data_IF_598626728872
#
_entry.id   IF_598626728872
#
_cell.length_a   1.000
_cell.length_b   1.000
_cell.length_c   1.000
_cell.angle_alpha   90.00
_cell.angle_beta   90.00
_cell.angle_gamma   90.00
#
_symmetry.space_group_name_H-M   'P 1'
#
loop_
_entity.id
_entity.type
_entity.pdbx_description
1 polymer ?
#
# COMPACT_ATOMS: atom_id res chain seq x y z
N UNK A 1 14.07 2.48 5.08
CA UNK A 1 12.77 2.64 5.08
C UNK A 1 12.14 1.89 4.43
N UNK A 2 11.82 0.55 3.79
CA UNK A 2 11.32 -0.67 3.24
C UNK A 2 11.11 -2.13 4.51
N UNK A 3 12.20 -1.60 5.09
CA UNK A 3 12.15 -2.90 6.70
C UNK A 3 11.01 -2.70 7.72
N UNK A 4 11.20 -1.46 7.96
CA UNK A 4 10.25 -1.16 8.83
C UNK A 4 8.72 -0.88 8.76
N UNK A 5 8.03 -0.88 7.38
CA UNK A 5 6.76 -1.39 7.10
C UNK A 5 6.40 -2.51 7.53
N UNK A 6 7.58 -3.51 6.89
CA UNK A 6 7.15 -5.23 6.99
C UNK A 6 7.10 -5.59 8.18
N UNK A 7 7.57 -5.02 9.16
CA UNK A 7 7.61 -5.83 10.45
C UNK A 7 6.51 -5.66 11.51
N UNK A 8 5.86 -3.90 10.65
CA UNK A 8 4.68 -3.40 11.69
C UNK A 8 3.36 -4.47 10.72
N UNK A 9 2.94 -4.26 9.48
CA UNK A 9 2.46 -5.55 8.47
C UNK A 9 2.38 -7.16 9.37
N UNK A 10 3.64 -7.80 9.72
CA UNK A 10 3.48 -9.07 10.01
C UNK A 10 2.59 -9.03 11.13
N UNK A 11 3.33 -7.58 11.89
CA UNK A 11 2.61 -8.02 13.35
C UNK A 11 1.11 -7.80 13.77
N UNK A 12 0.51 -7.06 12.94
CA UNK A 12 -0.61 -6.87 12.45
C UNK A 12 -1.61 -7.76 12.33
N UNK A 13 -1.15 -8.34 11.03
CA UNK A 13 -1.39 -9.36 10.35
C UNK A 13 -1.86 -11.14 10.99
N UNK A 14 -0.73 -11.11 12.26
CA UNK A 14 -0.72 -11.77 13.13
C UNK A 14 -2.16 -11.82 13.82
N UNK A 15 -2.74 -10.50 14.34
CA UNK A 15 -4.24 -10.73 15.11
C UNK A 15 -5.30 -10.31 14.02
N UNK A 16 -4.94 -10.47 12.92
CA UNK A 16 -6.16 -10.61 12.30
C UNK A 16 -7.02 -11.94 11.38
N UNK A 17 -6.45 -13.41 11.83
CA UNK A 17 -6.00 -14.60 11.41
C UNK A 17 -8.02 -14.75 10.83
N UNK A 18 -8.02 -15.50 9.66
CA UNK A 18 -9.11 -15.25 8.83
C UNK A 18 -9.95 -14.28 8.38
N UNK A 19 -9.34 -13.15 8.20
CA UNK A 19 -10.56 -11.86 7.46
C UNK A 19 -9.66 -11.70 6.09
N UNK A 20 -10.26 -10.75 6.09
CA UNK A 20 -9.41 -10.43 4.38
C UNK A 20 -8.48 -8.93 5.16
N UNK A 21 -7.84 -8.88 3.89
CA UNK A 21 -6.85 -7.53 4.16
C UNK A 21 -6.50 -6.74 3.29
N UNK A 22 -7.20 -5.71 3.57
CA UNK A 22 -6.90 -4.54 2.41
C UNK A 22 -5.93 -3.77 2.40
N UNK A 23 -4.70 -3.78 1.32
CA UNK A 23 -3.18 -2.77 1.60
C UNK A 23 -3.40 -1.97 0.40
N UNK A 24 -3.85 -0.76 0.78
CA UNK A 24 -3.50 0.51 -0.33
C UNK A 24 -2.17 1.00 -0.52
N UNK A 25 -1.59 0.88 -1.91
CA UNK A 25 -0.75 2.10 -2.08
C UNK A 25 -0.82 3.30 -2.88
N UNK A 26 -0.22 4.36 -2.55
CA UNK A 26 -0.80 5.23 -3.05
C UNK A 26 0.76 6.36 -3.46
N UNK A 27 0.94 6.43 -4.50
CA UNK A 27 1.91 6.71 -5.40
C UNK A 27 2.13 7.67 -6.91
N UNK A 28 2.71 8.54 -6.95
CA UNK A 28 2.71 9.11 -8.39
C UNK A 28 2.97 8.29 -9.39
N UNK A 29 1.92 8.60 -10.83
CA UNK A 29 3.12 7.85 -12.06
C UNK A 29 2.80 8.86 -12.88
N UNK A 30 4.52 9.36 -12.88
CA UNK A 30 5.20 9.90 -13.88
C UNK A 30 5.84 11.30 -13.56
N UNK A 31 6.39 11.50 -12.22
CA UNK A 31 6.89 12.24 -11.72
C UNK A 31 8.51 12.53 -12.14
N UNK A 32 9.43 13.52 -11.87
CA UNK A 32 10.59 13.18 -11.38
C UNK A 32 11.04 12.90 -10.61
N UNK A 33 10.19 12.48 -9.39
CA UNK A 33 10.49 11.93 -8.04
C UNK A 33 11.16 10.53 -8.50
N UNK A 34 12.16 10.18 -6.98
CA UNK A 34 12.99 8.65 -7.24
C UNK A 34 12.07 7.58 -6.92
N UNK A 35 10.54 7.96 -5.99
CA UNK A 35 9.72 7.23 -5.46
C UNK A 35 8.57 7.26 -5.92
N UNK A 36 8.63 7.72 -7.65
CA UNK A 36 7.22 7.44 -8.78
C UNK A 36 6.97 5.63 -8.70
N UNK A 37 5.67 5.61 -9.12
CA UNK A 37 5.58 4.37 -9.41
C UNK A 37 5.74 3.31 -10.34
N UNK A 38 6.44 4.09 -11.39
CA UNK A 38 7.64 3.22 -12.52
C UNK A 38 8.50 2.46 -11.89
N UNK A 39 9.36 3.59 -10.70
CA UNK A 39 10.50 3.39 -10.10
C UNK A 39 10.47 2.29 -8.94
N UNK A 40 9.89 2.19 -8.40
CA UNK A 40 9.41 2.22 -6.63
C UNK A 40 8.08 0.86 -6.75
N UNK A 41 7.07 0.90 -7.47
CA UNK A 41 5.94 0.19 -7.76
C UNK A 41 6.00 -1.20 -8.35
N UNK A 42 7.15 -1.95 -8.88
CA UNK A 42 7.27 -3.19 -9.24
C UNK A 42 7.81 -3.88 -7.71
N UNK A 43 8.13 -3.12 -7.11
CA UNK A 43 9.07 -3.62 -5.75
C UNK A 43 7.98 -3.56 -5.03
N UNK A 44 7.19 -2.98 -4.96
CA UNK A 44 5.53 -2.89 -3.90
C UNK A 44 4.81 -4.22 -4.45
N UNK A 45 4.65 -4.67 -5.82
CA UNK A 45 4.60 -5.49 -6.58
C UNK A 45 4.70 -7.10 -6.19
N UNK A 46 6.14 -7.13 -5.99
CA UNK A 46 6.60 -8.10 -6.19
C UNK A 46 6.21 -8.77 -4.58
N UNK A 47 6.56 -7.39 -3.12
CA UNK A 47 6.56 -8.11 -2.23
C UNK A 47 5.12 -8.25 -1.84
N UNK A 48 3.70 -7.78 -2.66
CA UNK A 48 2.39 -8.41 -2.15
C UNK A 48 2.14 -9.54 -2.83
N UNK A 49 2.74 -9.88 -4.36
CA UNK A 49 2.53 -11.07 -4.72
C UNK A 49 3.11 -12.17 -3.27
N UNK A 50 4.38 -11.71 -2.94
CA UNK A 50 4.71 -13.13 -2.10
C UNK A 50 4.41 -12.72 -0.56
N UNK A 51 3.49 -12.04 -0.18
CA UNK A 51 2.62 -11.77 0.96
C UNK A 51 1.33 -12.58 0.43
N UNK A 52 1.06 -12.47 -0.16
CA UNK A 52 -0.16 -13.43 -0.98
C UNK A 52 0.30 -14.99 -1.10
N UNK A 53 1.17 -15.21 -1.61
CA UNK A 53 1.71 -16.17 -1.86
C UNK A 53 2.19 -17.19 -0.46
N UNK A 54 2.94 -16.67 0.33
CA UNK A 54 3.16 -16.74 1.46
C UNK A 54 2.18 -17.01 2.78
N UNK A 55 1.01 -16.15 2.97
CA UNK A 55 0.13 -16.38 3.93
C UNK A 55 -1.07 -16.82 3.54
N UNK A 56 -1.46 -17.10 1.78
CA UNK A 56 -2.54 -17.37 0.85
C UNK A 56 -3.49 -18.35 2.57
N UNK A 57 -3.00 -19.42 3.18
CA UNK A 57 -3.90 -20.06 3.98
C UNK A 57 -4.33 -19.16 5.21
N UNK A 58 -4.10 -18.53 6.05
CA UNK A 58 -4.15 -17.43 7.04
C UNK A 58 -5.01 -16.45 6.84
N UNK A 59 -4.94 -15.99 5.70
CA UNK A 59 -5.84 -14.38 4.84
C UNK A 59 -5.53 -14.33 3.82
N UNK A 60 -6.95 -13.88 3.02
CA UNK A 60 -6.78 -12.77 1.48
C UNK A 60 -6.60 -12.04 1.95
N UNK A 61 -5.42 -11.45 0.45
CA UNK A 61 -5.24 -10.26 0.60
C UNK A 61 -5.54 -9.19 -0.58
N UNK A 62 -6.41 -8.10 -0.32
CA UNK A 62 -7.04 -7.27 -1.45
C UNK A 62 -5.89 -6.70 -1.32
N UNK A 63 -5.76 -5.98 -2.83
CA UNK A 63 -4.66 -4.93 -3.02
C UNK A 63 -4.91 -3.69 -4.12
N UNK A 64 -4.76 -2.45 -3.44
CA UNK A 64 -5.27 -1.60 -4.62
C UNK A 64 -4.37 -0.38 -4.69
N UNK A 65 -3.94 -0.12 -5.99
CA UNK A 65 -3.17 1.12 -6.25
C UNK A 65 -4.16 2.26 -6.89
N UNK A 66 -3.67 3.29 -6.28
CA UNK A 66 -3.84 4.77 -6.15
C UNK A 66 -2.98 5.72 -7.20
N UNK A 67 -3.33 6.13 -7.95
CA UNK A 67 -2.20 7.14 -8.42
C UNK A 67 -2.99 8.59 -8.33
N UNK A 68 -1.93 9.00 -7.43
CA UNK A 68 -2.24 10.29 -6.61
C UNK A 68 -1.63 11.82 -8.08
N UNK A 69 -1.33 11.27 -9.25
CA UNK A 69 -1.16 12.06 -10.14
C UNK A 69 0.16 13.12 -9.77
N UNK A 70 -0.06 14.07 -10.88
CA UNK A 70 1.66 15.34 -10.33
C UNK A 70 1.49 15.93 -9.06
N UNK A 71 -0.08 15.73 -8.92
CA UNK A 71 -0.28 16.52 -7.47
C UNK A 71 0.39 16.25 -5.95
N UNK A 72 1.36 16.14 -6.50
CA UNK A 72 2.54 16.47 -4.88
C UNK A 72 2.17 17.48 -4.15
N UNK A 73 0.86 17.32 -3.31
CA UNK A 73 0.81 18.39 -2.12
C UNK A 73 0.18 17.72 -1.15
N UNK A 74 0.38 17.75 0.13
CA UNK A 74 0.25 17.47 1.08
C UNK A 74 -1.37 17.08 1.41
N UNK A 75 -2.53 17.87 0.87
CA UNK A 75 -3.39 18.16 0.68
C UNK A 75 -3.88 17.17 0.01
N UNK A 76 -3.44 17.24 -1.22
CA UNK A 76 -3.50 15.84 -2.18
C UNK A 76 -3.77 14.80 -2.09
N UNK A 77 -2.88 14.34 -1.17
CA UNK A 77 -2.34 12.66 -0.60
C UNK A 77 -3.43 12.41 0.61
N UNK A 78 -3.60 13.74 1.67
CA UNK A 78 -4.49 13.05 2.81
C UNK A 78 -5.67 13.39 2.48
N UNK A 79 -6.39 13.96 1.21
CA UNK A 79 -7.69 13.67 0.75
C UNK A 79 -8.09 12.09 0.46
N UNK A 80 -6.65 11.41 -0.80
CA UNK A 80 -7.07 10.75 -1.48
C UNK A 80 -7.04 9.27 -0.47
N UNK A 81 -5.86 9.44 0.83
CA UNK A 81 -6.06 8.47 1.94
C UNK A 81 -7.17 8.57 2.58
N UNK A 82 -8.01 9.25 3.26
CA UNK A 82 -9.27 9.30 3.93
C UNK A 82 -10.21 8.80 3.01
N UNK A 83 -10.35 9.61 1.32
CA UNK A 83 -11.85 8.83 0.83
C UNK A 83 -11.33 7.60 1.07
N UNK A 84 -10.27 6.53 0.32
CA UNK A 84 -10.28 5.38 0.23
C UNK A 84 -10.51 4.44 1.64
N UNK A 85 -10.23 5.13 2.48
CA UNK A 85 -9.75 4.59 4.04
C UNK A 85 -11.31 4.36 4.25
N UNK A 86 -12.16 5.61 4.34
CA UNK A 86 -13.53 5.38 4.61
C UNK A 86 -14.67 4.65 3.69
N UNK A 87 -14.03 4.45 2.65
CA UNK A 87 -14.97 3.57 1.20
C UNK A 87 -14.47 2.18 0.31
N UNK A 88 -13.21 2.09 0.98
CA UNK A 88 -12.65 0.94 0.76
C UNK A 88 -11.56 -0.24 1.76
N UNK A 89 -12.28 0.02 2.98
CA UNK A 89 -12.20 -0.39 4.20
C UNK A 89 -10.89 -0.68 4.02
N UNK A 90 -9.46 0.02 4.14
CA UNK A 90 -8.16 0.08 3.67
C UNK A 90 -7.34 -0.32 5.49
N UNK A 91 -6.36 -1.25 6.00
CA UNK A 91 -6.02 -1.69 6.96
C UNK A 91 -4.92 -1.04 6.67
N UNK A 92 -3.90 -1.39 5.60
CA UNK A 92 -2.55 -0.89 5.47
C UNK A 92 -2.43 0.17 3.99
N UNK A 93 -1.51 1.01 4.53
CA UNK A 93 -1.19 2.24 3.26
C UNK A 93 0.30 1.76 3.43
N UNK A 94 0.50 2.30 2.18
CA UNK A 94 2.00 2.13 1.58
C UNK A 94 2.31 3.53 0.49
N UNK A 95 3.06 4.49 1.39
CA UNK A 95 3.19 5.79 0.72
C UNK A 95 3.25 6.59 1.84
N UNK A 96 2.92 8.03 0.94
CA UNK A 96 2.83 8.72 -0.56
C UNK A 96 4.96 8.56 -0.75
N UNK A 97 5.52 8.10 -1.94
CA UNK A 97 6.81 8.30 -2.14
C UNK A 97 6.57 9.77 -2.15
N UNK A 98 7.39 10.39 -1.73
CA UNK A 98 8.07 11.98 -1.72
C UNK A 98 9.30 12.01 -2.22
#
# INVERSE_FOLDING_TARGET
MIVYVLVNIVLYLCTVRGRNVTICTIMVNGGTLPYEYRKSGPAVDIAIENIKSMYSEVFDVNYIYMDAGLKCSENGFGAIAADVYYNDNIDVFIGPGL
#
